data_IF_457109988558
#
_entry.id   IF_457109988558
#
_cell.length_a   1.000
_cell.length_b   1.000
_cell.length_c   1.000
_cell.angle_alpha   90.00
_cell.angle_beta   90.00
_cell.angle_gamma   90.00
#
_symmetry.space_group_name_H-M   'P 1'
#
loop_
_entity.id
_entity.type
_entity.pdbx_description
1 polymer ?
#
# COMPACT_ATOMS: atom_id res chain seq x y z
N UNK A 1 8.91 2.17 -18.67
CA UNK A 1 8.41 1.55 -17.19
C UNK A 1 8.11 1.07 -17.03
N UNK A 2 8.99 0.35 -15.92
CA UNK A 2 8.61 -0.79 -15.18
C UNK A 2 7.42 -1.36 -15.29
N UNK A 3 6.79 -3.06 -15.37
CA UNK A 3 5.21 -3.46 -15.22
C UNK A 3 4.80 -3.11 -14.22
N UNK A 4 5.14 -3.29 -13.40
CA UNK A 4 4.98 -3.07 -11.31
C UNK A 4 4.61 -1.81 -11.31
N UNK A 5 4.80 -0.74 -11.79
CA UNK A 5 4.15 0.73 -11.48
C UNK A 5 2.63 0.59 -12.25
N UNK A 6 2.45 0.18 -13.38
CA UNK A 6 1.48 -0.37 -13.99
C UNK A 6 0.57 -1.18 -13.26
N UNK A 7 1.02 -2.06 -12.62
CA UNK A 7 -0.07 -2.97 -11.83
C UNK A 7 -0.44 -2.41 -10.48
N UNK A 8 0.06 -1.27 -9.94
CA UNK A 8 0.37 -0.41 -8.80
C UNK A 8 -1.11 0.51 -9.20
N UNK A 9 -1.24 0.87 -10.12
CA UNK A 9 -1.73 2.29 -10.84
C UNK A 9 -3.15 1.65 -11.35
N UNK A 10 -3.60 0.04 -11.00
CA UNK A 10 -4.83 -0.70 -11.69
C UNK A 10 -5.53 -1.05 -10.29
N UNK A 11 -4.79 -0.57 -9.18
CA UNK A 11 -5.52 -0.62 -7.71
C UNK A 11 -6.54 -0.10 -7.49
N UNK A 12 -7.27 -0.75 -7.05
CA UNK A 12 -8.34 0.30 -6.38
C UNK A 12 -8.74 0.60 -4.93
N UNK A 13 -8.39 1.71 -4.18
CA UNK A 13 -8.54 1.76 -3.03
C UNK A 13 -9.39 1.48 -1.88
N UNK A 14 -10.86 1.03 -2.28
CA UNK A 14 -11.56 0.53 -1.59
C UNK A 14 -11.49 -0.82 -1.80
N UNK A 15 -10.68 -1.28 -2.47
CA UNK A 15 -10.56 -2.94 -3.21
C UNK A 15 -9.60 -3.27 -1.89
N UNK A 16 -8.51 -2.63 -1.86
CA UNK A 16 -7.37 -2.25 -1.43
C UNK A 16 -8.07 -2.06 0.61
N UNK A 17 -8.38 -1.51 0.97
CA UNK A 17 -8.91 -1.05 1.93
C UNK A 17 -9.36 -2.73 2.39
N UNK A 18 -10.58 -3.09 1.81
CA UNK A 18 -11.46 -4.32 2.14
C UNK A 18 -10.16 -5.38 2.40
N UNK A 19 -9.52 -5.35 1.65
CA UNK A 19 -8.25 -6.91 1.21
C UNK A 19 -7.29 -6.80 3.12
N UNK A 20 -6.83 -5.32 3.29
CA UNK A 20 -6.48 -5.35 3.91
C UNK A 20 -7.37 -5.20 5.58
N UNK A 21 -8.61 -4.96 5.74
CA UNK A 21 -9.22 -5.17 6.81
C UNK A 21 -9.81 -7.09 7.08
N UNK A 22 -9.89 -7.22 5.82
CA UNK A 22 -9.88 -8.55 6.10
C UNK A 22 -8.70 -9.71 5.98
N UNK A 23 -7.66 -8.85 6.38
CA UNK A 23 -6.10 -9.87 6.26
C UNK A 23 -6.27 -10.33 7.51
N UNK A 24 -6.31 -11.64 7.81
CA UNK A 24 -5.72 -12.04 9.05
C UNK A 24 -4.01 -12.25 9.04
N UNK A 25 -3.40 -11.49 9.43
CA UNK A 25 -2.29 -11.36 9.17
C UNK A 25 -1.01 -10.40 9.55
N UNK A 26 0.30 -10.27 9.17
CA UNK A 26 1.43 -9.40 9.32
C UNK A 26 0.50 -8.24 8.88
N UNK A 27 -0.06 -7.74 7.94
CA UNK A 27 -0.30 -6.65 7.58
C UNK A 27 -1.57 -5.56 8.22
N UNK A 28 -2.31 -4.83 8.76
CA UNK A 28 -2.52 -4.47 9.60
C UNK A 28 -2.89 -2.71 9.23
N UNK A 29 -3.98 -2.40 8.93
CA UNK A 29 -4.36 -1.02 8.12
C UNK A 29 -4.56 -0.49 9.78
N UNK A 30 -3.52 0.62 9.54
CA UNK A 30 -3.65 1.39 11.31
C UNK A 30 -4.98 2.69 10.84
N UNK A 31 -4.49 3.00 9.68
CA UNK A 31 -5.46 4.66 9.33
C UNK A 31 -5.46 4.55 8.07
N UNK A 32 -6.82 5.44 7.07
CA UNK A 32 -7.31 5.83 6.46
C UNK A 32 -7.00 7.29 6.21
N UNK A 33 -6.15 8.32 5.97
CA UNK A 33 -6.11 9.41 5.96
C UNK A 33 -6.39 9.93 4.06
N UNK A 34 -7.63 10.93 4.11
CA UNK A 34 -7.79 11.39 2.86
C UNK A 34 -7.36 12.85 3.03
N UNK A 35 -6.45 13.37 1.71
CA UNK A 35 -6.14 14.81 1.45
C UNK A 35 -6.56 15.33 -0.10
N UNK A 36 -6.77 16.54 -0.24
CA UNK A 36 -7.25 16.67 -1.67
C UNK A 36 -6.72 16.29 -2.35
N UNK A 37 -5.05 15.65 -2.26
CA UNK A 37 -4.22 15.35 -3.66
C UNK A 37 -4.07 13.71 -3.81
N UNK A 38 -4.48 13.36 -3.25
CA UNK A 38 -4.54 11.79 -2.60
C UNK A 38 -5.07 11.13 -1.86
N UNK A 39 -5.72 9.82 -1.61
CA UNK A 39 -5.61 9.10 -0.61
C UNK A 39 -4.36 8.41 0.07
N UNK A 40 -4.39 8.09 1.45
CA UNK A 40 -3.24 7.58 1.71
C UNK A 40 -3.73 6.67 3.11
N UNK A 41 -3.10 5.06 2.66
CA UNK A 41 -3.55 3.72 3.69
C UNK A 41 -2.23 3.70 4.40
N UNK A 42 -2.16 4.19 5.83
CA UNK A 42 -1.05 3.62 6.67
C UNK A 42 -1.27 2.02 7.14
N UNK A 43 -0.01 1.72 7.08
CA UNK A 43 -0.18 0.01 7.53
C UNK A 43 1.08 0.00 8.18
N UNK A 44 0.99 -1.27 8.86
CA UNK A 44 1.99 -1.89 9.12
C UNK A 44 1.89 -3.46 8.71
N UNK A 45 3.53 -3.41 8.62
CA UNK A 45 4.18 -5.22 7.78
C UNK A 45 4.69 -5.65 9.19
N UNK A 46 4.57 -6.57 9.93
CA UNK A 46 5.79 -6.97 10.95
C UNK A 46 5.78 -6.03 11.88
N UNK A 47 5.09 -4.79 12.16
CA UNK A 47 5.28 -4.55 13.29
C UNK A 47 5.87 -3.12 12.80
N UNK A 48 6.75 -2.97 11.57
CA UNK A 48 7.33 -1.99 10.33
C UNK A 48 5.92 -0.87 9.57
N UNK A 49 5.83 -0.23 9.58
CA UNK A 49 4.95 1.31 9.11
C UNK A 49 5.47 1.45 7.83
N UNK A 50 4.59 0.87 6.69
CA UNK A 50 4.97 2.07 5.50
C UNK A 50 2.97 1.82 4.87
N UNK A 51 3.15 3.01 3.72
CA UNK A 51 2.01 3.99 3.32
C UNK A 51 2.09 2.81 1.91
N UNK A 52 0.34 3.25 1.71
CA UNK A 52 0.39 3.07 0.30
C UNK A 52 -1.02 4.19 -0.26
N UNK A 53 0.10 5.28 -1.04
CA UNK A 53 -0.52 6.31 -1.22
C UNK A 53 -1.10 6.09 -2.94
N UNK A 54 -2.23 7.00 -2.64
CA UNK A 54 -3.13 6.77 -4.24
C UNK A 54 -3.35 7.77 -4.63
N UNK A 55 -2.04 8.73 -5.34
CA UNK A 55 -1.97 10.26 -5.54
C UNK A 55 -2.99 10.00 -7.03
N UNK A 56 -3.96 11.39 -6.81
CA UNK A 56 -4.65 11.66 -8.09
C UNK A 56 -3.99 12.19 -9.71
N UNK A 57 -2.53 12.92 -9.22
CA UNK A 57 -1.66 13.44 -10.75
C UNK A 57 -1.25 12.10 -10.87
N UNK A 58 -0.41 11.73 -10.11
CA UNK A 58 1.04 10.19 -10.23
C UNK A 58 0.43 8.57 -10.11
N UNK A 59 -0.66 7.89 -9.97
CA UNK A 59 -1.23 7.36 -9.07
C UNK A 59 -1.05 6.56 -8.16
N UNK A 60 -0.68 4.77 -7.98
CA UNK A 60 -0.50 4.29 -6.55
C UNK A 60 1.02 3.97 -6.32
N UNK A 61 0.93 4.63 -5.63
CA UNK A 61 2.72 4.43 -4.60
C UNK A 61 2.81 3.96 -3.30
N UNK A 62 3.86 2.65 -2.90
CA UNK A 62 4.28 2.67 -1.97
C UNK A 62 5.50 2.76 -1.10
N UNK A 63 5.59 3.87 0.26
CA UNK A 63 6.22 4.00 0.75
C UNK A 63 6.88 3.41 1.90
N UNK A 64 7.99 3.42 2.43
CA UNK A 64 8.83 2.64 3.38
C UNK A 64 9.32 3.78 4.24
N UNK A 65 8.39 3.83 5.44
CA UNK A 65 8.53 4.70 6.73
C UNK A 65 9.14 3.95 7.73
N UNK A 66 8.96 2.51 8.01
CA UNK A 66 10.07 1.78 8.82
C UNK A 66 11.13 1.27 8.33
N UNK A 67 12.01 0.41 9.15
CA UNK A 67 12.86 -0.37 8.79
C UNK A 67 12.36 -1.64 8.17
N UNK A 68 11.33 -1.52 7.10
CA UNK A 68 11.21 -2.70 5.68
C UNK A 68 12.75 -2.57 5.03
N UNK A 69 12.61 -4.46 4.96
CA UNK A 69 13.90 -4.41 4.29
C UNK A 69 12.83 -4.51 2.39
N UNK A 70 14.06 -4.48 1.27
CA UNK A 70 13.49 -4.56 -0.24
C UNK A 70 12.35 -5.85 0.01
N UNK A 71 13.26 -6.91 0.39
CA UNK A 71 12.44 -8.20 0.43
C UNK A 71 11.17 -7.57 0.99
N UNK A 72 11.13 -7.41 1.95
CA UNK A 72 9.58 -7.10 2.62
C UNK A 72 8.87 -6.60 1.91
N UNK A 73 9.42 -5.12 1.57
CA UNK A 73 8.60 -4.24 0.13
C UNK A 73 8.31 -4.97 -0.97
N UNK A 74 8.88 -5.72 -1.38
CA UNK A 74 8.42 -6.90 -2.50
C UNK A 74 7.34 -8.03 -2.27
N UNK A 75 7.58 -8.38 -1.31
CA UNK A 75 6.30 -8.87 -0.60
C UNK A 75 4.92 -8.38 -0.13
N UNK A 76 5.06 -6.98 0.10
CA UNK A 76 4.28 -6.14 -0.10
C UNK A 76 3.56 -5.94 -1.17
N UNK A 77 4.43 -5.36 -1.94
CA UNK A 77 3.58 -4.78 -3.57
C UNK A 77 3.09 -5.97 -4.19
N UNK A 78 4.08 -7.23 -4.03
CA UNK A 78 3.45 -8.76 -4.67
C UNK A 78 1.69 -9.39 -4.04
N UNK A 79 1.76 -9.00 -2.54
CA UNK A 79 0.41 -8.94 -1.83
C UNK A 79 -0.77 -8.12 -2.51
N UNK A 80 0.01 -6.21 -2.75
CA UNK A 80 -1.17 -5.29 -3.42
C UNK A 80 -1.39 -5.77 -4.44
N UNK A 81 -0.76 -6.24 -5.66
CA UNK A 81 -1.09 -6.44 -6.79
C UNK A 81 -1.99 -8.04 -7.14
N UNK A 82 -2.22 -8.28 -6.31
CA UNK A 82 -2.13 -10.17 -6.10
C UNK A 82 -3.86 -10.28 -6.51
#
# INVERSE_FOLDING_TARGET
>A
MTTQAKQLDALDIEVVTRRLRQHPGDIVLEQRVTIPEADVLCCRYKGERFNVKFDLDYGVFVDRIGALSDSDMADIVRWLVA
#
